data_IF_352438504130
#
_entry.id   IF_352438504130
#
_cell.length_a   1.000
_cell.length_b   1.000
_cell.length_c   1.000
_cell.angle_alpha   90.00
_cell.angle_beta   90.00
_cell.angle_gamma   90.00
#
_symmetry.space_group_name_H-M   'P 1'
#
loop_
_entity.id
_entity.type
_entity.pdbx_description
1 polymer ?
#
# COMPACT_ATOMS: atom_id res chain seq x y z
N UNK A 1 -37.53 -19.09 4.72
CA UNK A 1 -36.73 -17.63 4.27
C UNK A 1 -36.35 -17.18 3.29
N UNK A 2 -36.38 -17.14 2.04
CA UNK A 2 -35.09 -16.85 1.23
C UNK A 2 -34.78 -15.47 1.09
N UNK A 3 -33.59 -15.26 1.59
CA UNK A 3 -32.93 -13.82 1.73
C UNK A 3 -33.28 -13.35 0.36
N UNK A 4 -33.35 -11.84 0.43
CA UNK A 4 -33.80 -11.37 -1.28
C UNK A 4 -32.07 -10.76 -1.80
N UNK A 5 -30.93 -11.49 -1.00
CA UNK A 5 -29.46 -11.22 -1.44
C UNK A 5 -29.29 -12.50 -2.77
N UNK A 6 -28.94 -12.33 -3.83
CA UNK A 6 -28.69 -12.95 -4.82
C UNK A 6 -27.47 -13.88 -3.98
N UNK A 7 -27.45 -15.27 -4.24
CA UNK A 7 -25.99 -15.85 -4.21
C UNK A 7 -24.97 -15.64 -3.97
N UNK A 8 -24.86 -15.11 -6.29
CA UNK A 8 -23.71 -14.62 -6.15
C UNK A 8 -22.73 -13.20 -5.21
N UNK A 9 -24.03 -13.00 -4.90
CA UNK A 9 -23.57 -11.33 -3.90
C UNK A 9 -23.61 -11.85 -2.53
N UNK A 10 -23.79 -13.01 -2.24
CA UNK A 10 -23.96 -13.17 -0.33
C UNK A 10 -22.50 -13.28 0.54
N UNK A 11 -21.33 -13.25 -0.41
CA UNK A 11 -20.25 -12.77 0.41
C UNK A 11 -19.95 -11.60 0.18
N UNK A 12 -20.21 -10.96 -0.23
CA UNK A 12 -19.99 -9.32 -0.64
C UNK A 12 -20.42 -8.86 0.09
N UNK A 13 -21.83 -8.76 0.72
CA UNK A 13 -23.17 -8.19 1.61
C UNK A 13 -22.67 -8.60 2.85
N UNK A 14 -22.31 -9.96 3.10
CA UNK A 14 -21.94 -10.54 4.42
C UNK A 14 -20.88 -9.44 5.14
N UNK A 15 -19.66 -9.50 4.07
CA UNK A 15 -18.60 -8.79 4.37
C UNK A 15 -18.63 -7.08 4.80
N UNK A 16 -19.73 -6.46 4.05
CA UNK A 16 -20.45 -5.12 3.84
C UNK A 16 -20.62 -5.00 5.21
N UNK A 17 -21.95 -5.90 5.41
CA UNK A 17 -22.77 -5.78 6.71
C UNK A 17 -21.96 -5.67 7.27
N UNK A 18 -20.79 -7.03 7.82
CA UNK A 18 -20.06 -6.81 9.35
C UNK A 18 -19.48 -5.81 9.58
N UNK A 19 -18.29 -5.04 8.30
CA UNK A 19 -17.68 -3.98 8.26
C UNK A 19 -18.46 -2.72 9.10
N UNK A 20 -19.78 -2.39 8.44
CA UNK A 20 -20.51 -1.43 8.92
C UNK A 20 -20.92 -1.59 10.65
N UNK A 21 -21.09 -2.82 10.46
CA UNK A 21 -21.77 -3.32 11.92
C UNK A 21 -20.62 -3.00 13.26
N UNK A 22 -19.28 -3.66 12.52
CA UNK A 22 -18.17 -3.58 13.89
C UNK A 22 -17.96 -1.74 13.60
N UNK A 23 -17.84 -1.48 12.49
CA UNK A 23 -17.99 0.45 12.71
C UNK A 23 -19.12 1.29 13.58
N UNK A 24 -20.23 0.84 13.73
CA UNK A 24 -21.05 1.04 14.62
C UNK A 24 -20.70 0.14 15.83
N UNK A 25 -20.70 -0.81 16.06
CA UNK A 25 -19.82 -0.84 17.68
C UNK A 25 -18.72 -0.37 18.05
N UNK A 26 -17.87 0.98 17.26
CA UNK A 26 -16.62 1.00 17.65
C UNK A 26 -15.59 0.17 17.34
N UNK A 27 -15.51 -0.75 16.79
CA UNK A 27 -14.35 -1.72 16.80
C UNK A 27 -13.74 -0.87 15.46
N UNK A 28 -12.09 -1.49 15.60
CA UNK A 28 -11.05 -0.99 15.05
C UNK A 28 -11.84 -1.43 13.41
N UNK A 29 -12.03 -1.26 12.19
CA UNK A 29 -11.75 -1.72 11.04
C UNK A 29 -10.83 -1.20 10.36
N UNK A 30 -10.11 -2.34 10.14
CA UNK A 30 -9.10 -1.67 8.59
C UNK A 30 -9.72 -2.03 7.59
N UNK A 31 -9.69 -1.16 6.86
CA UNK A 31 -10.19 -0.88 5.45
C UNK A 31 -9.55 -1.76 4.69
N UNK A 32 -10.13 -2.47 4.04
CA UNK A 32 -9.95 -3.57 2.94
C UNK A 32 -8.29 -3.33 2.70
N UNK A 33 -7.34 -4.52 3.44
CA UNK A 33 -6.21 -4.83 3.03
C UNK A 33 -5.86 -5.11 1.47
N UNK A 34 -5.50 -4.64 1.23
CA UNK A 34 -5.69 -4.16 -0.85
C UNK A 34 -4.68 -5.79 -1.12
N UNK A 35 -5.45 -6.35 -1.85
CA UNK A 35 -4.88 -8.11 -2.53
C UNK A 35 -3.54 -7.65 -3.20
N UNK A 36 -3.42 -6.39 -3.51
CA UNK A 36 -2.41 -5.74 -4.41
C UNK A 36 -1.14 -5.45 -3.78
N UNK A 37 -0.05 -5.04 -4.55
CA UNK A 37 1.79 -4.61 -4.47
C UNK A 37 0.95 -3.01 -3.48
N UNK A 38 1.68 -3.00 -2.33
CA UNK A 38 1.52 -1.19 -1.77
C UNK A 38 2.53 -0.86 -1.90
N UNK A 39 2.67 0.30 -1.96
CA UNK A 39 3.94 1.05 -1.96
C UNK A 39 3.66 2.41 -1.28
N UNK A 40 4.60 2.75 -0.52
CA UNK A 40 3.90 4.18 0.49
C UNK A 40 5.56 4.22 0.04
N UNK A 41 5.12 6.06 -0.31
CA UNK A 41 6.42 6.91 -0.37
C UNK A 41 6.11 7.85 0.97
N UNK A 42 6.50 7.65 2.17
CA UNK A 42 6.74 8.67 3.45
C UNK A 42 7.52 9.54 3.33
N UNK A 43 6.94 10.74 2.93
CA UNK A 43 7.90 12.31 2.90
C UNK A 43 7.00 13.73 3.26
N UNK A 44 7.19 14.58 3.63
CA UNK A 44 6.82 15.83 4.07
C UNK A 44 6.40 16.92 2.33
N UNK A 45 6.69 16.17 1.40
CA UNK A 45 6.32 16.79 -0.04
C UNK A 45 7.49 17.35 -0.07
N UNK A 46 9.02 16.91 -0.38
CA UNK A 46 10.41 17.36 -0.36
C UNK A 46 10.50 17.47 -1.74
N UNK A 47 11.16 18.09 -2.31
CA UNK A 47 11.37 17.61 -4.26
C UNK A 47 11.71 16.03 -4.40
N UNK A 48 12.89 15.76 -3.51
CA UNK A 48 13.31 14.47 -3.65
C UNK A 48 12.01 13.16 -2.99
N UNK A 49 11.39 13.79 -2.41
CA UNK A 49 10.42 12.55 -2.16
C UNK A 49 9.58 12.61 -3.23
N UNK A 50 9.40 13.40 -4.18
CA UNK A 50 8.46 13.41 -5.63
C UNK A 50 9.24 13.03 -6.80
N UNK A 51 10.67 13.34 -6.54
CA UNK A 51 11.83 12.56 -7.42
C UNK A 51 11.64 10.89 -7.10
N UNK A 52 11.30 10.58 -6.18
CA UNK A 52 11.25 9.38 -5.49
C UNK A 52 10.09 8.49 -6.22
N UNK A 53 8.75 9.29 -5.76
CA UNK A 53 7.39 8.88 -6.37
C UNK A 53 6.97 8.54 -7.50
N UNK A 54 8.33 9.38 -8.26
CA UNK A 54 8.08 9.93 -10.26
C UNK A 54 9.06 8.33 -10.56
N UNK A 55 10.13 7.85 -10.00
CA UNK A 55 11.09 7.13 -10.74
C UNK A 55 10.07 5.40 -9.99
N UNK A 56 9.55 5.69 -8.92
CA UNK A 56 8.75 4.32 -8.58
C UNK A 56 7.19 4.27 -9.39
N UNK A 57 6.94 5.27 -10.25
CA UNK A 57 5.90 5.28 -11.09
C UNK A 57 6.57 4.50 -12.65
N UNK A 58 7.54 5.36 -12.39
CA UNK A 58 8.57 4.95 -14.40
C UNK A 58 8.73 3.72 -13.87
N UNK A 59 9.24 2.87 -12.98
CA UNK A 59 9.66 1.16 -12.66
C UNK A 59 7.88 0.86 -12.92
N UNK A 60 7.24 1.01 -11.85
CA UNK A 60 5.44 0.18 -12.12
C UNK A 60 5.71 0.16 -13.57
N UNK A 61 5.72 1.20 -14.18
CA UNK A 61 4.96 1.31 -15.82
C UNK A 61 6.07 0.27 -16.94
N UNK A 62 7.31 0.36 -16.28
CA UNK A 62 8.19 -0.19 -16.93
C UNK A 62 7.97 -2.03 -16.81
N UNK A 63 7.98 -2.23 -15.81
CA UNK A 63 7.31 -3.46 -15.53
C UNK A 63 6.13 -4.12 -15.58
N UNK A 64 5.04 -3.47 -15.78
CA UNK A 64 3.74 -3.58 -16.11
C UNK A 64 3.31 -4.55 -15.07
N UNK A 65 3.76 -3.52 -13.62
CA UNK A 65 2.70 -4.46 -12.31
C UNK A 65 1.81 -3.38 -12.17
N UNK A 66 0.60 -3.69 -11.61
CA UNK A 66 -0.45 -3.39 -10.84
C UNK A 66 -0.07 -2.79 -9.35
N UNK A 67 0.31 -2.07 -9.15
CA UNK A 67 1.04 -1.10 -7.85
C UNK A 67 -0.15 -0.04 -7.03
N UNK A 68 -0.31 -0.27 -5.90
CA UNK A 68 -1.10 1.05 -5.08
C UNK A 68 -0.11 2.02 -4.77
N UNK A 69 -0.16 3.23 -5.05
CA UNK A 69 0.97 4.20 -4.59
C UNK A 69 0.72 5.04 -3.87
N UNK A 70 0.67 5.27 -3.02
CA UNK A 70 0.21 6.23 -1.68
C UNK A 70 1.34 7.20 -1.29
N UNK A 71 1.35 8.27 -1.66
CA UNK A 71 2.38 9.50 -0.99
C UNK A 71 1.38 9.90 0.59
N UNK A 72 2.50 9.49 1.38
CA UNK A 72 2.09 10.06 3.17
C UNK A 72 2.81 10.58 3.43
N UNK A 73 2.02 12.13 3.57
CA UNK A 73 2.63 13.35 3.95
C UNK A 73 2.52 13.41 5.64
N UNK A 74 1.41 12.88 6.42
CA UNK A 74 0.90 12.59 7.94
C UNK A 74 2.61 12.25 8.92
N UNK A 75 2.89 13.41 9.52
CA UNK A 75 3.54 12.89 10.40
C UNK A 75 3.15 12.03 11.09
N UNK A 76 2.25 11.75 11.96
CA UNK A 76 2.39 10.59 13.06
C UNK A 76 1.81 9.31 12.04
N UNK A 77 1.51 8.99 10.92
CA UNK A 77 1.87 7.84 9.99
C UNK A 77 3.35 7.32 9.77
N UNK A 78 3.96 8.44 9.28
CA UNK A 78 5.35 8.41 9.12
C UNK A 78 5.86 7.66 10.31
N UNK A 79 5.65 8.29 11.88
CA UNK A 79 5.87 7.81 13.21
C UNK A 79 5.59 6.34 13.26
N UNK A 80 4.52 5.96 13.27
CA UNK A 80 4.26 4.60 12.72
C UNK A 80 4.82 3.34 12.38
N UNK A 81 5.84 3.89 10.84
CA UNK A 81 6.62 3.19 10.26
C UNK A 81 7.99 3.41 10.86
N UNK A 82 8.46 3.62 11.97
CA UNK A 82 9.51 3.57 12.59
C UNK A 82 10.57 3.84 12.14
N UNK A 83 10.62 5.01 10.86
CA UNK A 83 11.69 5.17 9.80
C UNK A 83 12.46 6.15 10.46
N UNK A 84 13.39 6.52 11.04
CA UNK A 84 14.22 7.26 11.32
C UNK A 84 15.26 7.58 10.09
N UNK A 85 13.95 8.76 9.56
CA UNK A 85 14.74 9.42 8.48
C UNK A 85 14.17 9.87 6.96
N UNK A 86 13.36 10.83 6.88
CA UNK A 86 12.44 10.78 5.61
C UNK A 86 13.11 11.29 4.22
N UNK A 87 13.25 11.22 3.14
CA UNK A 87 12.32 10.14 2.64
C UNK A 87 12.16 8.49 2.84
N UNK A 88 11.36 8.14 3.11
CA UNK A 88 11.45 6.31 3.15
C UNK A 88 10.27 5.76 2.03
N UNK A 89 10.66 4.88 1.90
CA UNK A 89 9.94 4.10 0.92
C UNK A 89 9.81 2.55 1.72
N UNK A 90 8.57 2.43 1.36
CA UNK A 90 7.81 1.26 1.70
C UNK A 90 7.14 0.36 1.18
N UNK A 91 7.32 -1.15 1.12
CA UNK A 91 6.67 -2.24 0.11
C UNK A 91 5.69 -3.19 1.19
N UNK A 92 4.51 -3.35 1.18
CA UNK A 92 3.66 -3.97 1.80
C UNK A 92 3.80 -4.18 3.02
N UNK A 93 4.26 -2.70 3.83
CA UNK A 93 4.79 -2.71 5.05
C UNK A 93 6.32 -3.01 5.38
N UNK A 94 6.91 -3.35 4.36
CA UNK A 94 8.51 -3.44 4.76
C UNK A 94 9.12 -2.27 3.93
N UNK A 95 9.81 -1.69 4.80
CA UNK A 95 10.56 -0.28 4.74
C UNK A 95 12.27 -0.78 3.90
N UNK A 96 12.28 -0.36 2.86
CA UNK A 96 13.05 -0.70 1.60
C UNK A 96 14.22 0.39 1.63
N UNK A 97 14.06 1.49 1.95
CA UNK A 97 14.93 2.45 1.89
C UNK A 97 14.63 3.74 2.95
N UNK A 98 15.59 4.10 3.42
CA UNK A 98 15.33 5.49 4.44
C UNK A 98 16.57 6.72 4.27
N UNK A 99 15.82 7.73 4.00
CA UNK A 99 16.82 8.74 4.06
C UNK A 99 17.65 8.90 2.46
N UNK A 100 17.26 8.46 1.24
CA UNK A 100 17.67 8.58 -0.03
C UNK A 100 17.08 7.96 -0.58
N UNK A 101 17.38 8.32 -2.47
CA UNK A 101 16.33 8.48 -3.54
C UNK A 101 17.06 7.36 -3.91
N UNK A 102 16.67 6.11 -4.10
CA UNK A 102 17.27 5.02 -4.98
C UNK A 102 17.73 4.52 -6.46
N UNK A 103 18.11 4.53 -7.08
CA UNK A 103 18.02 3.66 -8.55
C UNK A 103 17.10 3.50 -8.65
N UNK A 104 16.61 3.80 -10.24
CA UNK A 104 16.00 2.84 -10.83
C UNK A 104 16.02 1.40 -11.24
N UNK A 105 17.08 1.21 -11.11
CA UNK A 105 17.26 0.00 -11.51
C UNK A 105 17.22 -1.37 -10.14
N UNK A 106 17.60 -0.59 -8.78
CA UNK A 106 17.72 -1.27 -7.72
C UNK A 106 16.04 -1.10 -7.26
N UNK A 107 14.89 -0.07 -7.23
CA UNK A 107 13.55 -0.30 -7.33
C UNK A 107 12.61 -1.49 -8.31
N UNK A 108 13.47 -1.54 -9.54
CA UNK A 108 13.05 -2.71 -9.87
C UNK A 108 13.15 -4.34 -9.53
N UNK A 109 14.24 -3.87 -9.03
CA UNK A 109 14.48 -5.40 -8.27
C UNK A 109 14.05 -5.56 -7.11
N UNK A 110 13.94 -4.55 -5.95
CA UNK A 110 12.46 -5.14 -4.99
C UNK A 110 11.28 -5.43 -5.62
N UNK A 111 10.43 -4.54 -6.96
CA UNK A 111 9.38 -4.67 -7.05
C UNK A 111 9.33 -6.61 -7.99
N UNK A 112 10.42 -7.28 -8.62
CA UNK A 112 10.64 -8.40 -8.73
C UNK A 112 11.01 -9.07 -7.84
N UNK A 113 11.34 -9.03 -6.51
CA UNK A 113 11.57 -9.88 -6.20
C UNK A 113 10.10 -10.16 -4.77
N UNK A 114 9.56 -8.88 -4.72
CA UNK A 114 8.21 -8.50 -4.38
C UNK A 114 7.08 -9.54 -4.61
N UNK A 115 7.04 -9.75 -5.93
CA UNK A 115 6.04 -10.14 -6.86
C UNK A 115 6.95 -11.78 -7.08
N UNK A 116 7.95 -12.22 -6.89
CA UNK A 116 8.42 -13.31 -6.79
C UNK A 116 7.96 -14.27 -5.60
N UNK A 117 7.73 -13.26 -4.29
CA UNK A 117 7.38 -14.12 -2.82
C UNK A 117 6.15 -14.38 -3.02
N UNK A 118 5.65 -13.42 -3.26
CA UNK A 118 4.07 -13.96 -3.82
C UNK A 118 3.44 -15.10 -4.86
N UNK A 119 4.56 -15.84 -5.60
CA UNK A 119 4.48 -16.90 -6.16
C UNK A 119 4.54 -17.99 -5.80
N UNK A 120 5.40 -18.23 -4.44
CA UNK A 120 5.59 -19.56 -3.89
C UNK A 120 4.61 -19.30 -2.47
#
# INVERSE_FOLDING_TARGET
>A
MKNYIPQAAETKYERALLREYRRYLGEPVDDDEPAGLTIKVLGQGCPRCEQLTQEVMAALGELGLAADVEHVTDINQIAEYSAVGTPALVFNKDVKSVGRVPKREQIKKWLQEEAQKRKE
#
